data_IF_927195839010
#
_entry.id   IF_927195839010
#
_cell.length_a   1.000
_cell.length_b   1.000
_cell.length_c   1.000
_cell.angle_alpha   90.00
_cell.angle_beta   90.00
_cell.angle_gamma   90.00
#
_symmetry.space_group_name_H-M   'P 1'
#
loop_
_entity.id
_entity.type
_entity.pdbx_description
1 polymer ?
#
# COMPACT_ATOMS: atom_id res chain seq x y z
N UNK A 1 -5.48 -9.95 -21.30
CA UNK A 1 -6.47 -10.89 -19.78
C UNK A 1 -6.04 -10.43 -18.41
N UNK A 2 -6.83 -10.22 -17.56
CA UNK A 2 -6.72 -9.99 -16.13
C UNK A 2 -7.69 -11.02 -15.58
N UNK A 3 -7.06 -11.73 -14.44
CA UNK A 3 -7.50 -12.57 -13.34
C UNK A 3 -7.48 -11.58 -12.42
N UNK A 4 -8.55 -11.27 -11.62
CA UNK A 4 -8.96 -10.70 -9.83
C UNK A 4 -8.62 -12.08 -8.99
N UNK A 5 -7.64 -12.43 -8.56
CA UNK A 5 -7.46 -13.01 -7.31
C UNK A 5 -8.54 -12.34 -6.17
N UNK A 6 -9.45 -13.09 -5.33
CA UNK A 6 -10.25 -12.70 -4.43
C UNK A 6 -10.53 -13.29 -3.31
N UNK A 7 -9.99 -12.89 -2.07
CA UNK A 7 -10.41 -14.36 -0.76
C UNK A 7 -11.35 -14.53 -0.37
N UNK A 8 -12.05 -13.68 -0.84
CA UNK A 8 -14.01 -13.77 -0.89
C UNK A 8 -14.93 -13.61 -2.18
N UNK A 9 -16.08 -14.20 -1.68
CA UNK A 9 -17.21 -14.25 -2.77
C UNK A 9 -17.72 -12.87 -3.41
N UNK A 10 -16.84 -11.79 -2.52
CA UNK A 10 -17.59 -10.42 -3.27
C UNK A 10 -16.64 -9.50 -2.95
N UNK A 11 -16.16 -8.09 -3.95
CA UNK A 11 -15.66 -7.60 -3.79
C UNK A 11 -15.86 -6.39 -2.94
N UNK A 12 -14.95 -5.29 -2.23
CA UNK A 12 -15.22 -4.39 -1.26
C UNK A 12 -15.22 -2.79 -1.98
N UNK A 13 -15.15 -2.92 -3.65
CA UNK A 13 -15.02 -1.71 -4.20
C UNK A 13 -16.47 -0.94 -4.11
N UNK A 14 -16.40 0.58 -4.34
CA UNK A 14 -18.04 0.92 -4.79
C UNK A 14 -18.76 0.08 -5.92
N UNK A 15 -20.32 0.15 -5.62
CA UNK A 15 -21.45 -0.73 -6.86
C UNK A 15 -20.54 -0.33 -8.12
N UNK A 16 -20.20 0.69 -8.40
CA UNK A 16 -19.89 1.41 -9.82
C UNK A 16 -18.66 0.45 -10.75
N UNK A 17 -17.78 0.44 -9.74
CA UNK A 17 -16.82 0.04 -9.94
C UNK A 17 -16.50 -1.85 -10.01
N UNK A 18 -17.29 -2.13 -8.82
CA UNK A 18 -17.51 -3.86 -9.09
C UNK A 18 -18.73 -4.34 -10.33
N UNK A 19 -19.00 -3.12 -10.89
CA UNK A 19 -20.18 -3.68 -11.94
C UNK A 19 -18.82 -3.43 -12.94
N UNK A 20 -18.59 -2.44 -13.44
CA UNK A 20 -17.32 -2.28 -14.32
C UNK A 20 -16.29 -3.71 -14.12
N UNK A 21 -15.67 -4.09 -13.59
CA UNK A 21 -15.07 -5.17 -13.29
C UNK A 21 -16.01 -6.55 -13.74
N UNK A 22 -17.15 -6.57 -12.68
CA UNK A 22 -17.59 -8.16 -13.38
C UNK A 22 -18.56 -8.17 -14.40
N UNK A 23 -18.98 -7.20 -15.09
CA UNK A 23 -19.15 -6.99 -16.48
C UNK A 23 -17.93 -6.80 -18.20
N UNK A 24 -16.60 -6.76 -17.32
CA UNK A 24 -15.34 -6.22 -18.36
C UNK A 24 -14.81 -7.74 -18.90
N UNK A 25 -14.95 -7.57 -20.39
CA UNK A 25 -15.14 -8.95 -20.95
C UNK A 25 -13.71 -9.82 -20.78
N UNK A 26 -12.25 -9.02 -20.31
CA UNK A 26 -11.31 -9.51 -20.18
C UNK A 26 -11.02 -9.28 -18.84
N UNK A 27 -12.04 -9.70 -18.21
CA UNK A 27 -11.46 -9.65 -16.52
C UNK A 27 -12.07 -10.94 -16.28
N UNK A 28 -11.27 -11.90 -15.29
CA UNK A 28 -11.80 -12.67 -14.97
C UNK A 28 -11.93 -12.76 -13.33
N UNK A 29 -12.50 -14.22 -12.73
CA UNK A 29 -12.33 -14.10 -10.61
C UNK A 29 -12.38 -15.23 -10.36
N UNK A 30 -10.81 -15.26 -9.64
CA UNK A 30 -11.21 -16.65 -8.75
C UNK A 30 -11.42 -15.88 -7.33
N UNK A 31 -12.56 -16.42 -6.90
CA UNK A 31 -12.99 -16.08 -5.93
C UNK A 31 -12.71 -17.05 -4.58
N UNK A 32 -12.27 -16.80 -3.07
CA UNK A 32 -12.32 -17.76 -2.19
C UNK A 32 -10.46 -18.02 -2.25
N UNK A 33 -9.91 -16.78 -2.79
CA UNK A 33 -8.53 -18.18 -3.08
C UNK A 33 -7.76 -16.61 -2.51
N UNK A 34 -6.13 -17.25 -2.57
CA UNK A 34 -5.24 -16.68 -1.99
C UNK A 34 -4.52 -17.06 -2.90
N UNK A 35 -3.17 -16.05 -3.11
CA UNK A 35 -1.89 -16.96 -3.21
C UNK A 35 -1.14 -17.44 -2.47
N UNK A 36 -0.33 -18.55 -2.92
CA UNK A 36 0.48 -19.00 -1.45
C UNK A 36 1.98 -18.99 -2.32
N UNK A 37 2.20 -18.91 -3.54
CA UNK A 37 3.37 -18.86 -4.14
C UNK A 37 3.43 -18.37 -5.34
N UNK A 38 4.40 -17.50 -5.78
CA UNK A 38 4.65 -17.33 -7.34
C UNK A 38 6.11 -17.77 -8.10
N UNK A 39 5.21 -18.60 -8.66
CA UNK A 39 6.22 -19.48 -9.28
C UNK A 39 6.97 -18.88 -10.80
N UNK A 40 8.42 -18.94 -10.95
CA UNK A 40 9.25 -18.46 -11.84
C UNK A 40 9.99 -19.48 -12.32
N UNK A 41 10.98 -18.74 -13.29
CA UNK A 41 12.21 -19.35 -13.71
C UNK A 41 13.58 -18.14 -14.10
N UNK A 42 14.74 -18.52 -14.12
CA UNK A 42 15.95 -17.31 -15.19
C UNK A 42 15.00 -16.58 -15.94
N UNK A 43 13.87 -16.57 -16.41
CA UNK A 43 13.40 -15.79 -17.43
C UNK A 43 12.00 -14.96 -16.79
N UNK A 44 11.80 -15.15 -15.45
CA UNK A 44 10.86 -14.82 -14.55
C UNK A 44 10.06 -15.12 -13.82
N UNK A 45 8.31 -14.73 -13.51
CA UNK A 45 7.75 -15.24 -13.18
C UNK A 45 6.94 -15.94 -14.36
N UNK A 46 6.73 -16.94 -14.10
CA UNK A 46 5.58 -17.62 -15.04
C UNK A 46 3.89 -18.58 -14.78
N UNK A 47 3.78 -18.27 -13.37
CA UNK A 47 2.72 -18.71 -13.05
C UNK A 47 2.50 -18.37 -11.55
N UNK A 48 1.43 -18.78 -11.13
CA UNK A 48 1.19 -18.87 -9.64
C UNK A 48 0.46 -20.03 -9.15
N UNK A 49 0.80 -20.65 -7.76
CA UNK A 49 -0.13 -21.32 -7.11
C UNK A 49 -0.88 -20.89 -5.95
N UNK A 50 -2.17 -21.24 -6.62
CA UNK A 50 -3.11 -20.46 -5.67
C UNK A 50 -4.06 -21.44 -4.81
N UNK A 51 -4.37 -20.86 -3.51
CA UNK A 51 -5.22 -21.92 -3.09
C UNK A 51 -6.30 -21.15 -2.60
N UNK A 52 -7.43 -22.87 -2.73
CA UNK A 52 -9.28 -21.81 -2.52
C UNK A 52 -9.08 -22.32 -0.83
N UNK A 53 -9.25 -21.33 -0.66
CA UNK A 53 -9.80 -20.93 1.01
C UNK A 53 -10.72 -21.96 1.59
N UNK A 54 -11.54 -22.29 0.55
CA UNK A 54 -12.94 -23.14 1.08
C UNK A 54 -12.50 -24.65 1.48
N UNK A 55 -11.82 -24.83 0.42
CA UNK A 55 -11.26 -26.67 0.44
C UNK A 55 -10.28 -27.03 0.26
N UNK A 56 -9.25 -25.62 0.48
CA UNK A 56 -7.52 -26.01 0.62
C UNK A 56 -6.62 -26.23 -0.22
N UNK A 57 -7.37 -26.75 -1.73
CA UNK A 57 -7.35 -26.92 -3.17
C UNK A 57 -6.04 -26.37 -3.50
N UNK A 58 -4.92 -26.94 -3.23
CA UNK A 58 -3.60 -26.06 -4.47
C UNK A 58 -3.86 -26.49 -6.01
N UNK A 59 -3.95 -25.28 -6.25
CA UNK A 59 -3.89 -25.07 -8.30
C UNK A 59 -2.76 -24.58 -9.10
N UNK A 60 -2.12 -24.82 -9.77
CA UNK A 60 -0.83 -23.99 -10.29
C UNK A 60 -1.71 -23.82 -11.64
N UNK A 61 -1.53 -22.25 -11.75
CA UNK A 61 -2.05 -21.33 -13.46
C UNK A 61 -1.11 -20.33 -13.58
N UNK A 62 -0.91 -20.61 -14.76
CA UNK A 62 0.18 -19.77 -15.85
C UNK A 62 -0.31 -17.99 -15.97
N UNK A 63 0.67 -17.75 -15.43
CA UNK A 63 0.23 -15.55 -15.68
C UNK A 63 1.89 -15.30 -16.33
N UNK A 64 1.58 -13.89 -16.64
CA UNK A 64 2.86 -13.67 -16.84
C UNK A 64 3.28 -12.45 -16.17
N UNK A 65 2.63 -11.81 -15.30
CA UNK A 65 3.11 -10.96 -14.31
C UNK A 65 2.03 -11.14 -13.14
N UNK A 66 2.14 -10.37 -12.12
CA UNK A 66 1.23 -9.85 -11.00
C UNK A 66 1.14 -8.63 -10.75
N UNK A 67 -0.01 -7.80 -9.82
CA UNK A 67 0.05 -6.71 -9.38
C UNK A 67 -0.41 -7.50 -7.95
N UNK A 68 0.07 -6.42 -6.44
CA UNK A 68 -0.40 -6.89 -5.34
C UNK A 68 -1.09 -5.51 -5.29
N UNK A 69 -2.25 -5.79 -4.67
CA UNK A 69 -3.17 -4.40 -4.63
C UNK A 69 -3.95 -5.14 -3.11
N UNK A 70 -3.65 -5.48 -2.06
CA UNK A 70 -3.99 -5.91 -1.03
C UNK A 70 -4.32 -4.48 -0.02
N UNK A 71 -3.85 -4.03 -0.27
CA UNK A 71 -3.53 -2.60 0.92
C UNK A 71 -2.32 -2.41 0.54
N UNK A 72 -2.12 -1.30 1.77
CA UNK A 72 -0.61 -0.79 2.48
C UNK A 72 -0.47 -0.83 3.99
N UNK A 73 0.40 -1.17 4.21
CA UNK A 73 1.04 -0.65 5.51
C UNK A 73 2.14 -0.14 5.61
N UNK A 74 2.19 1.17 6.40
CA UNK A 74 3.52 2.04 6.00
C UNK A 74 4.40 1.02 7.06
N UNK A 75 5.72 1.81 6.46
CA UNK A 75 6.57 0.84 7.13
C UNK A 75 7.30 1.66 8.19
N UNK A 76 6.32 2.40 9.35
CA UNK A 76 6.40 2.59 10.60
C UNK A 76 6.44 2.34 11.87
N UNK A 77 6.78 0.90 12.16
CA UNK A 77 6.83 0.06 13.47
C UNK A 77 8.70 0.47 13.81
N UNK A 78 9.70 0.89 13.22
CA UNK A 78 10.68 1.58 13.70
C UNK A 78 10.26 2.71 14.69
N UNK A 79 9.26 3.21 14.73
CA UNK A 79 8.80 4.59 15.72
C UNK A 79 8.26 4.53 16.47
N UNK A 80 7.38 3.17 16.49
CA UNK A 80 6.56 2.32 17.07
C UNK A 80 6.95 2.87 19.01
N UNK A 81 5.81 3.89 19.80
CA UNK A 81 6.25 4.02 21.45
C UNK A 81 7.42 5.10 21.42
N UNK A 82 7.93 5.95 19.81
CA UNK A 82 8.68 6.68 19.85
C UNK A 82 7.91 8.45 19.33
N UNK A 83 7.09 8.77 18.49
CA UNK A 83 6.62 8.95 18.07
C UNK A 83 4.87 9.01 17.91
N UNK A 84 4.21 9.67 17.35
CA UNK A 84 2.71 9.86 17.79
C UNK A 84 2.29 8.86 16.25
N UNK A 85 1.45 7.78 16.19
CA UNK A 85 0.86 7.12 15.23
C UNK A 85 -0.73 7.43 15.49
N UNK A 86 -1.48 7.27 14.09
CA UNK A 86 -2.70 7.04 13.95
C UNK A 86 -3.14 5.16 14.03
N UNK A 87 -4.69 5.26 14.46
CA UNK A 87 -5.15 3.73 14.86
C UNK A 87 -4.19 2.68 13.52
N UNK A 88 -4.32 3.41 12.29
CA UNK A 88 -3.56 2.46 11.15
C UNK A 88 -2.11 2.65 11.54
N UNK A 89 -1.11 2.90 11.99
CA UNK A 89 0.89 3.16 12.24
C UNK A 89 0.43 4.12 10.91
N UNK A 90 0.13 5.02 10.82
CA UNK A 90 0.89 6.50 9.90
C UNK A 90 0.85 7.29 11.28
N UNK A 91 2.47 7.95 10.66
CA UNK A 91 3.10 9.29 11.63
C UNK A 91 1.96 10.31 11.49
N UNK A 92 1.73 10.60 12.77
CA UNK A 92 0.80 11.81 12.81
C UNK A 92 1.85 12.84 12.93
N UNK A 93 1.39 14.37 12.00
CA UNK A 93 2.21 15.29 11.91
C UNK A 93 1.07 16.49 12.22
N UNK A 94 1.94 17.65 12.80
CA UNK A 94 0.65 19.16 12.84
C UNK A 94 0.23 19.54 11.17
N UNK A 95 -0.63 19.88 11.90
CA UNK A 95 -1.85 20.56 10.51
C UNK A 95 -1.07 21.56 9.47
N UNK A 96 -1.09 21.40 8.71
CA UNK A 96 0.01 22.31 7.78
C UNK A 96 0.77 22.53 7.65
N UNK A 97 2.16 21.64 8.51
CA UNK A 97 3.64 21.50 8.42
C UNK A 97 4.18 19.86 8.54
N UNK A 98 5.19 19.41 8.59
CA UNK A 98 5.78 17.93 8.56
C UNK A 98 6.13 17.85 9.63
N UNK A 99 6.16 18.32 11.15
CA UNK A 99 6.16 18.42 12.01
C UNK A 99 6.22 17.52 12.76
N UNK A 100 6.67 16.33 13.55
CA UNK A 100 5.31 15.07 14.59
C UNK A 100 5.81 15.60 15.98
N UNK A 101 5.64 14.50 16.82
CA UNK A 101 4.76 14.61 18.00
C UNK A 101 6.67 14.89 18.73
N UNK A 102 7.37 14.68 18.20
CA UNK A 102 9.10 15.05 18.64
C UNK A 102 9.95 16.12 17.78
N UNK A 103 10.50 16.83 18.64
CA UNK A 103 11.59 18.27 17.88
C UNK A 103 12.21 17.81 17.17
N UNK A 104 12.62 18.17 16.07
CA UNK A 104 13.65 17.88 15.32
C UNK A 104 13.73 16.84 14.60
N UNK A 105 12.24 15.78 14.49
CA UNK A 105 11.72 15.01 13.41
C UNK A 105 10.82 15.72 12.71
N UNK A 106 10.38 15.15 11.21
CA UNK A 106 9.95 15.57 10.17
C UNK A 106 9.09 14.39 9.28
N UNK A 107 8.18 14.84 8.99
CA UNK A 107 7.32 13.15 8.63
C UNK A 107 6.75 13.30 7.08
N UNK A 108 7.07 13.22 6.33
CA UNK A 108 6.31 13.17 5.13
C UNK A 108 6.34 12.33 4.16
N UNK A 109 5.42 11.78 2.78
CA UNK A 109 5.01 11.04 2.47
C UNK A 109 4.49 9.92 2.79
N UNK A 110 4.24 8.60 2.64
CA UNK A 110 3.37 7.97 2.81
C UNK A 110 3.27 7.04 3.75
N UNK A 111 4.15 7.80 4.96
CA UNK A 111 4.60 7.06 6.49
C UNK A 111 3.25 8.01 7.12
N UNK A 112 3.07 9.14 6.43
CA UNK A 112 1.80 10.30 7.06
C UNK A 112 1.12 10.28 6.09
N UNK A 113 1.19 10.01 4.86
CA UNK A 113 -0.09 10.62 4.16
C UNK A 113 -1.32 9.10 3.63
N UNK A 114 -1.83 8.75 4.27
CA UNK A 114 -2.98 7.44 4.82
C UNK A 114 -4.08 8.01 3.41
N UNK A 115 -3.98 8.85 3.10
CA UNK A 115 -5.36 8.72 1.80
C UNK A 115 -4.98 8.91 0.42
N UNK A 116 -3.39 10.19 -0.26
CA UNK A 116 -3.73 10.01 -1.15
C UNK A 116 -2.75 8.74 -1.88
N UNK A 117 -1.41 8.84 -1.51
CA UNK A 117 -0.22 7.87 -1.72
C UNK A 117 0.23 8.28 -2.85
N UNK A 118 0.53 9.32 -3.11
CA UNK A 118 0.30 9.14 -4.46
C UNK A 118 2.51 10.07 -4.59
N UNK A 119 3.51 9.95 -5.73
CA UNK A 119 4.43 10.25 -5.61
C UNK A 119 4.59 11.98 -5.99
N UNK A 120 3.40 12.63 -6.72
CA UNK A 120 3.00 13.87 -6.10
C UNK A 120 3.11 14.58 -5.11
N UNK A 121 1.89 14.05 -4.04
CA UNK A 121 1.95 14.51 -2.94
C UNK A 121 3.29 14.06 -2.17
N UNK A 122 4.11 12.74 -2.33
CA UNK A 122 5.20 12.88 -1.39
C UNK A 122 5.92 13.38 -1.92
N UNK A 123 6.13 13.74 -3.21
CA UNK A 123 7.34 15.07 -3.57
C UNK A 123 6.84 16.27 -2.79
N UNK A 124 5.72 16.64 -2.68
CA UNK A 124 4.90 17.85 -2.09
C UNK A 124 5.61 17.74 -0.95
N UNK A 125 5.15 16.94 -0.34
CA UNK A 125 5.26 17.10 1.72
C UNK A 125 6.99 16.82 1.91
N UNK A 126 7.93 16.12 0.84
CA UNK A 126 9.38 15.83 1.13
C UNK A 126 9.80 16.67 1.23
N UNK A 127 9.07 18.37 -0.01
CA UNK A 127 10.14 19.62 -0.01
C UNK A 127 9.46 20.35 1.04
N UNK A 128 8.23 20.17 1.70
CA UNK A 128 7.61 20.81 2.87
C UNK A 128 8.45 20.64 4.13
N UNK A 129 9.19 18.94 3.99
CA UNK A 129 9.90 18.82 5.05
C UNK A 129 10.92 19.19 5.17
N UNK A 130 11.82 19.26 3.97
CA UNK A 130 13.29 19.78 4.19
C UNK A 130 13.40 21.24 4.25
N UNK A 131 12.35 22.06 3.69
CA UNK A 131 12.07 23.41 4.50
C UNK A 131 11.72 23.51 6.13
N UNK A 132 10.93 23.03 6.61
CA UNK A 132 11.12 22.92 7.64
C UNK A 132 12.06 22.30 8.79
N UNK A 133 12.56 21.38 8.30
CA UNK A 133 14.17 21.00 9.05
C UNK A 133 15.23 22.17 8.91
N UNK A 134 15.19 23.04 7.75
CA UNK A 134 16.25 23.96 7.12
C UNK A 134 15.97 25.16 8.39
N UNK A 135 14.53 25.62 8.05
CA UNK A 135 14.23 26.60 9.55
C UNK A 135 14.18 26.50 10.76
N UNK A 136 14.02 24.90 11.19
CA UNK A 136 14.57 24.51 12.88
C UNK A 136 15.69 24.32 12.94
N UNK A 137 16.82 23.97 12.15
CA UNK A 137 18.31 24.01 12.10
C UNK A 137 18.69 25.83 12.47
N UNK A 138 18.01 26.17 11.54
CA UNK A 138 18.56 27.98 11.24
C UNK A 138 18.27 28.21 12.90
N UNK A 139 17.02 28.16 13.28
CA UNK A 139 16.69 28.59 15.12
C UNK A 139 17.60 27.76 15.99
N UNK A 140 17.90 26.48 15.99
CA UNK A 140 18.83 26.13 17.13
C UNK A 140 20.65 26.63 16.59
N UNK A 141 20.67 27.46 15.34
CA UNK A 141 22.37 27.78 15.28
C UNK A 141 22.29 29.09 16.17
N UNK A 142 21.95 29.55 17.17
CA UNK A 142 22.01 31.08 17.57
C UNK A 142 22.58 30.79 19.00
#
# INVERSE_FOLDING_TARGET
KVTVIHRRDELRASKIMQDRALNHPKISFLWNSAVEEVLGDEQGMNGLSIKNLKNGELTKHPFDGMFVAIGHTPNTQLFEGQLEMDENGYLKVQSGSTYTSREGIFACGDVQDHIYRQAVTAAGTGCMAAIDAERWLAEQSI
#
